data_IF_643224710451
#
_entry.id   IF_643224710451
#
_cell.length_a   1.000
_cell.length_b   1.000
_cell.length_c   1.000
_cell.angle_alpha   90.00
_cell.angle_beta   90.00
_cell.angle_gamma   90.00
#
_symmetry.space_group_name_H-M   'P 1'
#
loop_
_entity.id
_entity.type
_entity.pdbx_description
1 polymer ?
#
# COMPACT_ATOMS: atom_id res chain seq x y z
N UNK A 1 -35.68 13.43 -23.05
CA UNK A 1 -35.28 11.57 -23.27
C UNK A 1 -35.21 12.16 -24.83
N UNK A 2 -34.49 11.50 -25.86
CA UNK A 2 -34.26 11.38 -26.85
C UNK A 2 -34.79 9.84 -27.33
N UNK A 3 -35.25 10.14 -28.78
CA UNK A 3 -35.88 8.87 -29.33
C UNK A 3 -35.76 8.71 -30.72
N UNK A 4 -35.53 7.67 -31.07
CA UNK A 4 -35.34 7.76 -32.50
C UNK A 4 -36.41 7.17 -33.39
N UNK A 5 -36.85 7.23 -34.29
CA UNK A 5 -38.14 6.98 -35.17
C UNK A 5 -37.24 6.63 -36.44
N UNK A 6 -37.56 5.69 -36.91
CA UNK A 6 -37.26 5.06 -38.56
C UNK A 6 -38.28 5.64 -39.82
N UNK A 7 -38.20 6.24 -40.54
CA UNK A 7 -39.53 6.69 -41.28
C UNK A 7 -40.40 5.43 -42.04
N UNK A 8 -39.33 4.53 -41.98
CA UNK A 8 -39.95 3.30 -42.64
C UNK A 8 -40.07 1.90 -41.37
N UNK A 9 -40.14 2.22 -40.96
CA UNK A 9 -40.09 0.96 -39.41
C UNK A 9 -40.65 1.57 -38.14
N UNK A 10 -41.06 2.51 -38.08
CA UNK A 10 -41.71 3.46 -36.67
C UNK A 10 -40.52 3.37 -36.15
N UNK A 11 -41.05 3.22 -34.64
CA UNK A 11 -40.50 3.76 -33.42
C UNK A 11 -39.01 2.64 -33.03
N UNK A 12 -37.91 2.75 -32.87
CA UNK A 12 -36.95 1.81 -33.19
C UNK A 12 -36.29 1.58 -31.54
N UNK A 13 -36.52 0.32 -31.14
CA UNK A 13 -35.66 -0.50 -30.15
C UNK A 13 -34.23 -1.14 -30.14
N UNK A 14 -34.10 -1.60 -28.96
CA UNK A 14 -32.98 -2.14 -28.88
C UNK A 14 -31.69 -1.28 -29.13
N UNK A 15 -30.64 -2.27 -29.38
CA UNK A 15 -29.44 -1.08 -29.74
C UNK A 15 -29.25 -1.29 -31.42
N UNK A 16 -29.26 0.26 -31.74
CA UNK A 16 -29.48 0.73 -32.99
C UNK A 16 -28.01 1.47 -33.53
N UNK A 17 -27.86 2.19 -34.39
CA UNK A 17 -26.55 2.24 -34.95
C UNK A 17 -26.44 3.77 -35.65
N UNK A 18 -26.37 4.85 -35.44
CA UNK A 18 -26.33 5.86 -36.70
C UNK A 18 -24.91 6.52 -36.13
N UNK A 19 -24.58 6.68 -37.75
CA UNK A 19 -23.16 7.11 -38.17
C UNK A 19 -21.94 6.76 -37.74
N UNK A 20 -21.98 5.09 -37.19
CA UNK A 20 -21.39 4.06 -36.29
C UNK A 20 -21.43 4.51 -35.23
N UNK A 21 -22.31 5.27 -34.67
CA UNK A 21 -22.29 5.34 -33.27
C UNK A 21 -23.07 4.24 -32.68
N UNK A 22 -23.37 3.36 -31.59
CA UNK A 22 -24.41 2.53 -30.98
C UNK A 22 -24.98 3.33 -30.18
N UNK A 23 -26.61 3.14 -30.13
CA UNK A 23 -26.66 3.60 -28.85
C UNK A 23 -27.84 2.53 -28.22
N UNK A 24 -28.46 2.58 -27.32
CA UNK A 24 -29.70 1.16 -26.48
C UNK A 24 -30.28 2.27 -26.47
N UNK A 25 -31.78 1.80 -27.32
CA UNK A 25 -33.22 2.43 -26.63
C UNK A 25 -34.12 0.97 -26.24
N UNK A 26 -34.33 1.88 -25.08
CA UNK A 26 -36.13 0.94 -24.25
C UNK A 26 -36.75 0.33 -25.02
N UNK A 27 -36.90 -1.16 -24.70
CA UNK A 27 -37.96 -1.59 -25.84
C UNK A 27 -39.48 -1.41 -25.80
N UNK A 28 -39.75 -0.93 -24.92
CA UNK A 28 -41.25 -0.47 -24.59
C UNK A 28 -41.46 1.09 -25.02
N UNK A 29 -40.15 2.03 -24.30
CA UNK A 29 -40.57 3.30 -24.52
C UNK A 29 -39.69 4.09 -25.81
N UNK A 30 -38.98 3.34 -26.43
CA UNK A 30 -37.83 3.79 -27.36
C UNK A 30 -36.88 5.25 -26.95
N UNK A 31 -36.91 5.34 -25.53
CA UNK A 31 -36.42 6.27 -25.00
C UNK A 31 -35.10 5.28 -25.02
N UNK A 32 -33.49 5.96 -24.65
CA UNK A 32 -32.29 6.15 -25.01
C UNK A 32 -32.17 5.68 -23.56
N UNK A 33 -31.42 4.02 -23.42
CA UNK A 33 -30.60 3.88 -22.34
C UNK A 33 -29.56 4.80 -21.59
N UNK A 34 -29.60 5.25 -20.62
CA UNK A 34 -27.70 5.58 -19.99
C UNK A 34 -27.33 4.97 -19.01
N UNK A 35 -26.29 4.73 -18.78
CA UNK A 35 -25.07 4.18 -17.50
C UNK A 35 -24.97 3.04 -17.62
N UNK A 36 -24.98 1.87 -16.44
CA UNK A 36 -24.75 0.61 -16.43
C UNK A 36 -26.07 -0.31 -17.48
N UNK A 37 -26.01 -0.75 -18.51
CA UNK A 37 -27.00 -1.48 -18.85
C UNK A 37 -26.60 -3.06 -19.25
N UNK A 38 -27.32 -3.77 -18.47
CA UNK A 38 -27.01 -5.47 -18.55
C UNK A 38 -28.28 -5.77 -19.24
N UNK A 39 -27.32 -6.77 -20.04
CA UNK A 39 -28.13 -7.62 -21.29
C UNK A 39 -28.43 -9.04 -20.95
N UNK A 40 -29.48 -10.18 -21.14
CA UNK A 40 -29.88 -11.31 -21.16
C UNK A 40 -28.62 -12.07 -20.91
N UNK A 41 -27.59 -12.00 -21.75
CA UNK A 41 -26.34 -13.05 -21.97
C UNK A 41 -25.87 -12.53 -20.48
N UNK A 42 -25.72 -11.60 -19.68
CA UNK A 42 -24.65 -11.04 -18.46
C UNK A 42 -24.45 -10.09 -18.82
N UNK A 43 -24.19 -9.86 -20.12
CA UNK A 43 -22.86 -8.87 -20.40
C UNK A 43 -23.25 -7.64 -20.54
N UNK A 44 -22.03 -6.42 -19.49
CA UNK A 44 -22.49 -5.07 -19.10
C UNK A 44 -21.90 -3.93 -19.81
N UNK A 45 -22.67 -3.17 -20.53
CA UNK A 45 -22.08 -2.05 -21.42
C UNK A 45 -22.20 -0.87 -20.56
N UNK A 46 -21.45 0.25 -20.96
CA UNK A 46 -21.82 1.64 -20.66
C UNK A 46 -22.18 2.56 -21.95
N UNK A 47 -23.15 3.08 -21.55
CA UNK A 47 -24.10 3.94 -22.62
C UNK A 47 -23.43 5.52 -21.60
N UNK A 48 -22.88 6.17 -22.31
CA UNK A 48 -22.77 7.53 -21.64
C UNK A 48 -23.51 8.54 -21.40
N UNK A 49 -23.60 9.96 -21.32
CA UNK A 49 -24.77 10.77 -20.79
C UNK A 49 -24.87 11.26 -22.82
N UNK A 50 -24.63 11.41 -23.51
CA UNK A 50 -25.03 11.28 -24.97
C UNK A 50 -25.96 10.28 -25.47
N UNK A 51 -25.88 8.67 -24.64
CA UNK A 51 -26.42 7.89 -25.13
C UNK A 51 -25.57 6.84 -25.97
N UNK A 52 -24.25 7.09 -26.40
CA UNK A 52 -23.30 7.07 -27.07
C UNK A 52 -22.42 5.43 -25.88
N UNK A 53 -22.17 4.25 -27.09
CA UNK A 53 -21.86 3.34 -26.47
C UNK A 53 -20.27 3.52 -26.08
N UNK A 54 -19.63 3.56 -24.98
CA UNK A 54 -18.11 3.50 -24.89
C UNK A 54 -17.35 2.87 -24.05
N UNK A 55 -16.04 3.03 -24.21
CA UNK A 55 -14.69 2.39 -23.90
C UNK A 55 -13.89 3.55 -22.69
N UNK A 56 -13.32 2.86 -21.88
CA UNK A 56 -12.91 3.02 -21.12
C UNK A 56 -13.22 3.33 -19.49
N UNK A 57 -12.84 4.66 -19.00
CA UNK A 57 -13.66 5.10 -17.57
C UNK A 57 -15.39 4.83 -17.44
N UNK A 58 -15.35 4.39 -16.90
CA UNK A 58 -16.84 5.06 -16.90
C UNK A 58 -17.68 5.15 -15.48
N UNK A 59 -18.60 6.17 -14.96
CA UNK A 59 -18.89 6.35 -13.57
C UNK A 59 -20.20 6.21 -13.45
N UNK A 60 -20.49 5.32 -12.30
CA UNK A 60 -22.52 5.41 -11.84
C UNK A 60 -22.21 5.59 -10.34
N UNK A 61 -22.71 6.67 -10.38
CA UNK A 61 -22.38 7.77 -8.69
C UNK A 61 -21.35 7.72 -8.10
N UNK A 62 -20.96 7.04 -7.32
CA UNK A 62 -19.94 7.19 -6.34
C UNK A 62 -18.88 5.70 -7.36
N UNK A 63 -19.17 5.19 -7.86
CA UNK A 63 -19.14 3.76 -8.63
C UNK A 63 -17.65 3.86 -9.59
N UNK A 64 -16.57 3.78 -9.87
CA UNK A 64 -16.05 3.69 -11.14
C UNK A 64 -15.51 2.12 -11.87
N UNK A 65 -15.76 2.38 -13.10
CA UNK A 65 -16.10 1.13 -13.84
C UNK A 65 -14.63 1.23 -15.08
N UNK A 66 -14.24 0.03 -15.87
CA UNK A 66 -13.77 0.57 -16.63
C UNK A 66 -13.86 -0.92 -17.50
N UNK A 67 -14.22 -0.27 -19.20
CA UNK A 67 -14.39 -1.03 -20.04
C UNK A 67 -13.34 -0.93 -21.11
N UNK A 68 -13.48 -2.40 -21.63
CA UNK A 68 -12.05 -2.34 -22.66
C UNK A 68 -12.34 -1.50 -24.21
N UNK A 69 -11.75 -1.77 -24.75
CA UNK A 69 -12.08 -1.16 -26.61
C UNK A 69 -12.86 -1.83 -26.81
N UNK A 70 -13.68 -3.16 -26.81
CA UNK A 70 -14.45 -4.02 -27.06
C UNK A 70 -15.76 -3.98 -26.81
N UNK A 71 -15.72 -2.87 -25.47
CA UNK A 71 -16.96 -2.44 -24.84
C UNK A 71 -17.08 -3.73 -23.55
N UNK A 72 -16.41 -4.46 -23.25
CA UNK A 72 -16.60 -5.71 -21.88
C UNK A 72 -15.85 -4.57 -20.64
N UNK A 73 -17.40 -4.98 -19.88
CA UNK A 73 -16.57 -4.71 -18.19
C UNK A 73 -15.36 -5.08 -18.45
N UNK A 74 -14.29 -4.47 -17.05
CA UNK A 74 -12.90 -5.09 -16.80
C UNK A 74 -13.82 -5.23 -15.08
N UNK A 75 -13.14 -6.84 -14.85
CA UNK A 75 -12.92 -7.46 -13.48
C UNK A 75 -11.54 -7.64 -13.29
N UNK A 76 -11.03 -7.95 -12.01
CA UNK A 76 -9.96 -8.46 -11.48
C UNK A 76 -8.72 -7.56 -11.31
N UNK A 77 -7.53 -8.03 -11.32
CA UNK A 77 -6.02 -6.77 -11.97
C UNK A 77 -6.27 -6.42 -13.14
N UNK A 78 -6.24 -5.10 -13.23
CA UNK A 78 -6.35 -4.34 -14.12
C UNK A 78 -4.58 -2.98 -14.64
N UNK A 79 -3.47 -3.29 -15.48
CA UNK A 79 -3.09 -2.43 -15.64
C UNK A 79 -3.37 -1.07 -16.15
N UNK A 80 -3.53 -0.43 -16.19
CA UNK A 80 -4.32 1.22 -17.48
C UNK A 80 -3.27 2.31 -16.77
N UNK A 81 -2.70 2.99 -17.87
CA UNK A 81 -1.99 4.42 -17.90
C UNK A 81 -0.88 3.40 -16.52
N UNK A 82 0.06 3.03 -16.61
CA UNK A 82 1.04 2.17 -15.88
C UNK A 82 1.16 2.54 -14.53
N UNK A 83 -0.78 2.40 -14.11
CA UNK A 83 -0.86 1.93 -12.73
C UNK A 83 -1.97 0.74 -12.51
N UNK A 84 -1.88 0.10 -11.53
CA UNK A 84 -2.78 -1.20 -11.19
C UNK A 84 -3.89 -0.41 -10.63
N UNK A 85 -4.54 -1.42 -10.67
CA UNK A 85 -6.37 -1.36 -10.22
C UNK A 85 -6.60 -2.70 -10.30
N UNK A 86 -7.94 -2.67 -9.32
CA UNK A 86 -8.25 -3.86 -8.81
C UNK A 86 -9.84 -4.09 -8.77
N UNK A 87 -10.41 -4.37 -9.83
CA UNK A 87 -11.96 -4.44 -10.02
C UNK A 87 -12.71 -5.78 -9.44
N UNK A 88 -13.68 -5.29 -8.87
CA UNK A 88 -14.09 -6.84 -7.69
C UNK A 88 -15.29 -7.41 -9.10
N UNK A 89 -15.88 -8.63 -8.77
CA UNK A 89 -16.59 -9.44 -9.60
C UNK A 89 -18.02 -8.52 -10.25
N UNK A 90 -17.99 -7.41 -9.35
CA UNK A 90 -19.05 -6.45 -9.42
C UNK A 90 -18.43 -5.51 -10.66
N UNK A 91 -17.72 -5.73 -11.26
CA UNK A 91 -16.71 -4.33 -11.97
C UNK A 91 -16.40 -3.32 -11.67
N UNK A 92 -16.47 -2.67 -10.06
CA UNK A 92 -16.48 -1.35 -9.53
C UNK A 92 -15.02 -1.67 -8.95
N UNK A 93 -14.05 -0.50 -9.79
CA UNK A 93 -12.81 -0.32 -9.16
C UNK A 93 -12.45 0.13 -7.57
N UNK A 94 -11.95 -0.88 -6.85
CA UNK A 94 -11.61 -1.12 -5.33
C UNK A 94 -11.07 0.18 -5.02
N UNK A 95 -11.33 0.96 -3.89
CA UNK A 95 -10.62 2.04 -2.94
C UNK A 95 -10.51 1.56 -1.53
N UNK A 96 -9.49 2.07 -0.58
CA UNK A 96 -9.34 1.94 0.80
C UNK A 96 -8.25 0.71 0.57
N UNK A 97 -8.28 -0.07 1.77
CA UNK A 97 -7.78 -1.12 2.03
C UNK A 97 -8.47 -2.65 2.07
N UNK A 98 -8.58 -3.01 0.69
CA UNK A 98 -9.00 -4.46 0.51
C UNK A 98 -8.31 -5.72 0.55
N UNK A 99 -8.84 -7.07 0.20
CA UNK A 99 -8.09 -8.18 0.51
C UNK A 99 -8.54 -8.75 -0.67
N UNK A 100 -7.79 -9.37 -1.19
CA UNK A 100 -7.49 -9.74 -3.03
C UNK A 100 -6.65 -11.12 -2.76
N UNK A 101 -7.18 -12.20 -3.15
CA UNK A 101 -5.97 -13.54 -2.45
C UNK A 101 -5.70 -13.66 -1.54
N UNK A 102 -6.26 -13.93 -0.20
CA UNK A 102 -5.75 -13.57 0.70
C UNK A 102 -4.11 -12.80 0.98
N UNK A 103 -4.05 -11.70 0.31
CA UNK A 103 -3.31 -10.49 0.71
C UNK A 103 -4.10 -9.46 0.91
N UNK A 104 -3.26 -8.27 1.76
CA UNK A 104 -3.92 -6.56 1.64
C UNK A 104 -3.69 -5.59 0.88
N UNK A 105 -4.08 -5.32 0.70
CA UNK A 105 -3.55 -4.15 -0.48
C UNK A 105 -4.29 -2.76 -0.44
N UNK A 106 -3.59 -1.85 -0.62
CA UNK A 106 -4.18 -0.33 -0.58
C UNK A 106 -4.28 0.59 -1.60
N UNK A 107 -5.50 0.84 -1.82
CA UNK A 107 -6.28 1.70 -3.04
C UNK A 107 -6.14 3.24 -3.10
N UNK A 108 -6.10 4.18 -3.57
CA UNK A 108 -6.13 5.70 -3.55
C UNK A 108 -7.82 5.58 -3.96
N UNK A 109 -8.14 6.65 -3.74
CA UNK A 109 -9.59 7.47 -3.99
C UNK A 109 -9.90 7.17 -5.79
N UNK A 110 -8.96 6.99 -6.32
CA UNK A 110 -8.85 7.30 -7.82
C UNK A 110 -9.01 5.05 -8.55
N UNK A 111 -8.90 4.79 -7.39
CA UNK A 111 -8.66 3.03 -7.19
C UNK A 111 -7.44 2.72 -7.88
N UNK A 112 -6.01 3.62 -7.88
CA UNK A 112 -5.12 3.24 -8.35
C UNK A 112 -4.26 2.95 -6.81
N UNK A 113 -3.68 1.41 -6.98
CA UNK A 113 -2.91 0.27 -5.95
C UNK A 113 -1.73 1.16 -5.74
N UNK A 114 -1.76 1.69 -4.45
CA UNK A 114 -0.65 2.16 -3.92
C UNK A 114 0.40 1.11 -2.78
N UNK A 115 1.79 1.80 -2.83
CA UNK A 115 2.83 1.19 -2.67
C UNK A 115 3.78 1.94 -1.69
N UNK A 116 4.31 1.25 -0.34
CA UNK A 116 5.47 2.36 0.94
C UNK A 116 4.50 2.56 1.85
N UNK A 117 4.26 3.52 2.60
CA UNK A 117 4.30 3.89 3.66
C UNK A 117 2.07 4.87 3.01
N UNK A 118 1.70 4.36 3.81
CA UNK A 118 0.01 4.72 3.65
C UNK A 118 -0.53 4.94 5.00
N UNK A 119 -1.15 6.22 5.24
CA UNK A 119 -2.05 6.56 6.06
C UNK A 119 -3.87 5.87 6.01
N UNK A 120 -4.22 5.52 6.60
CA UNK A 120 -5.55 5.12 6.87
C UNK A 120 -6.38 5.72 8.09
N UNK A 121 -6.91 6.01 7.55
CA UNK A 121 -7.40 7.25 9.56
C UNK A 121 -5.94 7.32 10.79
N UNK A 122 -5.70 7.29 11.61
CA UNK A 122 -5.11 7.53 12.47
C UNK A 122 -3.81 6.19 12.06
N UNK A 123 -4.27 5.03 11.20
CA UNK A 123 -2.91 4.10 11.32
C UNK A 123 -2.39 4.22 10.47
N UNK A 124 -1.07 3.81 10.62
CA UNK A 124 0.56 3.86 9.07
C UNK A 124 0.82 2.42 8.81
N UNK A 125 0.62 2.08 7.85
CA UNK A 125 0.36 0.83 6.84
C UNK A 125 1.94 0.96 6.16
N UNK A 126 2.70 -0.37 5.61
CA UNK A 126 4.00 -0.26 4.75
C UNK A 126 3.35 -1.67 3.51
N UNK A 127 2.85 -0.89 2.38
CA UNK A 127 2.36 -1.91 1.13
C UNK A 127 4.30 -2.04 0.26
N UNK A 128 4.21 -2.90 0.16
CA UNK A 128 5.76 -3.86 -0.80
C UNK A 128 5.42 -3.21 -1.70
N UNK A 129 6.65 -3.53 -2.79
CA UNK A 129 6.28 -3.19 -4.41
C UNK A 129 5.41 -4.04 -5.31
N UNK A 130 5.52 -4.66 -4.26
CA UNK A 130 4.03 -5.76 -5.20
C UNK A 130 2.86 -4.67 -4.96
N UNK A 131 2.68 -3.99 -4.23
CA UNK A 131 1.53 -3.41 -3.37
C UNK A 131 0.58 -4.92 -1.99
N UNK A 132 1.69 -5.60 -2.08
CA UNK A 132 1.26 -6.67 -0.76
C UNK A 132 1.41 -5.34 0.41
N UNK A 133 0.30 -5.16 1.63
CA UNK A 133 0.67 -4.97 2.81
C UNK A 133 1.91 -5.98 3.75
N UNK A 134 2.84 -5.48 4.81
CA UNK A 134 3.70 -6.24 5.59
C UNK A 134 3.49 -5.83 6.72
N UNK A 135 4.00 -7.26 7.15
CA UNK A 135 3.59 -7.44 8.56
C UNK A 135 5.17 -7.38 9.21
N UNK A 136 5.42 -7.87 10.47
CA UNK A 136 6.57 -8.06 11.56
C UNK A 136 7.28 -7.07 10.94
N UNK A 137 9.04 -7.37 11.07
CA UNK A 137 10.23 -6.83 10.89
C UNK A 137 10.07 -6.25 9.61
N UNK A 138 10.52 -5.01 9.48
CA UNK A 138 10.80 -4.68 7.54
C UNK A 138 12.04 -3.42 7.68
N UNK A 139 12.59 -3.47 7.10
CA UNK A 139 14.21 -2.13 7.06
C UNK A 139 13.84 -1.59 5.88
N UNK A 140 13.55 -0.28 5.75
CA UNK A 140 12.99 0.60 4.97
C UNK A 140 13.79 1.42 4.94
N UNK A 141 15.09 1.69 3.83
CA UNK A 141 15.90 2.56 3.87
C UNK A 141 17.12 2.08 4.89
N UNK A 142 17.50 2.72 5.60
CA UNK A 142 18.50 2.78 6.72
C UNK A 142 17.75 2.45 7.91
N UNK A 143 16.86 2.05 8.65
CA UNK A 143 15.66 2.60 9.30
C UNK A 143 14.77 1.25 9.64
N UNK A 144 14.79 0.46 11.39
CA UNK A 144 13.59 -0.85 11.45
C UNK A 144 13.06 0.16 12.30
N UNK A 145 11.69 -0.88 11.26
CA UNK A 145 10.38 -0.57 11.81
C UNK A 145 9.43 -2.33 12.25
N UNK A 146 8.75 -2.40 12.61
CA UNK A 146 8.02 -3.66 13.16
C UNK A 146 6.47 -2.97 12.74
N UNK A 147 5.60 -4.03 12.13
CA UNK A 147 4.27 -3.70 11.56
C UNK A 147 3.43 -5.18 12.35
N UNK A 148 2.70 -4.60 13.18
CA UNK A 148 1.73 -5.34 13.57
C UNK A 148 1.08 -6.67 13.18
N UNK A 149 0.47 -7.73 13.07
CA UNK A 149 -0.47 -8.48 12.63
C UNK A 149 -1.49 -7.98 12.16
N UNK A 150 -2.08 -7.25 12.46
CA UNK A 150 -3.07 -6.01 11.58
C UNK A 150 -2.74 -5.56 10.77
N UNK A 151 -1.58 -4.98 10.28
CA UNK A 151 -0.10 -4.32 9.32
C UNK A 151 -0.32 -2.98 10.48
N UNK A 152 -0.65 -2.57 11.56
CA UNK A 152 -0.36 -1.57 11.87
C UNK A 152 0.98 -1.05 12.50
N UNK A 153 1.83 0.24 12.09
CA UNK A 153 3.04 0.56 12.40
C UNK A 153 2.82 0.80 13.86
N UNK A 154 4.12 -0.42 14.50
CA UNK A 154 4.55 0.13 15.55
C UNK A 154 4.73 1.19 16.19
N UNK A 155 4.17 1.92 17.17
CA UNK A 155 5.03 3.09 18.10
C UNK A 155 5.15 3.01 19.25
N UNK A 156 6.01 3.48 20.16
CA UNK A 156 5.85 3.68 22.15
C UNK A 156 6.60 2.26 21.92
N UNK A 157 5.97 1.65 23.21
CA UNK A 157 6.73 0.33 23.89
C UNK A 157 6.22 -0.99 23.08
N UNK A 158 6.17 -1.79 22.24
CA UNK A 158 6.00 -3.15 21.86
C UNK A 158 6.79 -4.41 22.58
N UNK A 159 6.07 -5.63 22.95
CA UNK A 159 6.60 -6.75 23.37
C UNK A 159 6.72 -7.27 21.96
N UNK A 160 7.57 -8.17 21.56
CA UNK A 160 7.34 -8.82 19.97
C UNK A 160 8.54 -9.65 20.49
N UNK A 161 7.97 -11.26 20.22
CA UNK A 161 8.74 -12.55 20.79
C UNK A 161 8.85 -12.49 22.47
N UNK A 162 8.44 -11.92 23.16
CA UNK A 162 8.69 -11.89 24.58
C UNK A 162 9.27 -10.75 25.17
N UNK A 163 10.16 -10.24 24.12
CA UNK A 163 10.71 -9.17 24.29
C UNK A 163 10.34 -7.64 24.06
N UNK A 164 11.29 -6.73 24.91
CA UNK A 164 10.32 -5.13 25.02
C UNK A 164 10.95 -4.46 23.74
N UNK A 165 10.58 -3.73 22.52
CA UNK A 165 11.22 -2.91 21.78
C UNK A 165 10.30 -1.14 21.92
N UNK A 166 10.97 -0.20 21.99
CA UNK A 166 10.48 0.82 21.68
C UNK A 166 10.61 1.78 20.45
N UNK A 167 9.75 2.14 19.61
CA UNK A 167 9.74 2.92 18.44
C UNK A 167 9.34 4.22 18.71
N UNK A 168 9.92 4.77 18.28
CA UNK A 168 9.51 6.65 18.05
C UNK A 168 8.26 6.40 17.47
N UNK A 169 7.90 7.93 17.42
CA UNK A 169 6.25 8.44 16.53
C UNK A 169 6.66 8.25 15.36
N UNK A 170 7.65 8.50 14.33
CA UNK A 170 7.63 8.21 13.20
C UNK A 170 7.29 6.60 12.77
N UNK A 171 7.30 5.45 14.10
CA UNK A 171 7.83 3.92 14.01
C UNK A 171 9.10 3.66 13.63
N UNK A 172 10.18 4.78 13.68
CA UNK A 172 11.88 3.96 13.75
C UNK A 172 12.39 3.47 15.35
N UNK A 173 12.26 1.96 15.10
CA UNK A 173 13.00 1.48 15.89
C UNK A 173 14.19 2.20 17.05
N UNK A 174 13.50 2.58 18.28
CA UNK A 174 14.89 3.39 19.01
C UNK A 174 15.92 2.82 19.40
N UNK A 175 16.95 3.11 18.84
CA UNK A 175 18.05 2.20 19.28
C UNK A 175 18.44 2.59 20.92
N UNK A 176 18.81 1.73 21.57
CA UNK A 176 19.58 1.78 23.07
C UNK A 176 21.08 2.33 22.86
N UNK A 177 21.21 3.62 23.60
CA UNK A 177 22.57 4.24 23.60
C UNK A 177 22.74 4.17 24.73
N UNK A 178 23.96 3.20 24.39
CA UNK A 178 24.97 2.87 25.93
C UNK A 178 26.28 4.01 25.91
N UNK A 179 26.49 4.81 27.14
CA UNK A 179 27.92 5.51 27.21
C UNK A 179 28.63 4.03 28.24
N UNK A 180 29.69 4.01 27.64
CA UNK A 180 30.82 3.29 28.37
C UNK A 180 32.02 4.42 28.81
N UNK A 181 32.29 4.22 30.23
CA UNK A 181 32.78 5.41 30.69
C UNK A 181 34.75 3.97 30.66
N UNK A 182 35.27 4.00 30.16
CA UNK A 182 36.62 3.30 30.56
C UNK A 182 37.60 2.95 32.00
N UNK A 183 37.01 4.54 32.70
CA UNK A 183 37.68 4.63 34.10
C UNK A 183 38.94 5.28 33.72
N UNK A 184 39.64 5.36 35.28
CA UNK A 184 40.97 5.86 35.08
C UNK A 184 41.84 5.58 34.20
N UNK A 185 42.23 6.61 33.57
CA UNK A 185 43.15 6.72 32.35
C UNK A 185 44.02 7.32 32.85
N UNK A 186 45.68 6.89 33.06
CA UNK A 186 46.80 7.69 33.20
C UNK A 186 48.00 6.71 33.42
N UNK A 187 48.99 7.32 33.35
CA UNK A 187 50.54 6.56 32.81
C UNK A 187 50.73 5.95 34.34
N UNK A 188 50.28 6.14 35.14
CA UNK A 188 50.74 6.29 36.59
C UNK A 188 49.70 5.38 37.45
N UNK A 189 48.83 4.25 36.05
CA UNK A 189 47.88 3.07 36.94
C UNK A 189 48.85 1.99 36.72
N UNK A 190 49.63 1.71 37.34
CA UNK A 190 51.02 0.18 37.09
C UNK A 190 50.11 -1.22 37.66
N UNK A 191 50.27 -2.06 37.02
CA UNK A 191 50.09 -3.24 38.27
C UNK A 191 51.31 -3.46 38.96
N UNK A 192 50.48 -4.09 40.25
CA UNK A 192 51.54 -3.71 41.48
C UNK A 192 52.31 -5.14 40.97
N UNK A 193 52.25 -5.89 40.43
CA UNK A 193 52.67 -7.59 40.05
C UNK A 193 53.43 -7.34 38.88
N UNK A 194 53.08 -6.72 37.27
CA UNK A 194 53.72 -7.02 36.26
C UNK A 194 53.95 -5.35 35.81
N UNK A 195 55.26 -4.80 36.08
CA UNK A 195 55.26 -3.40 35.70
C UNK A 195 55.01 -3.43 34.11
N UNK A 196 55.16 -4.33 33.32
CA UNK A 196 54.66 -3.85 31.96
C UNK A 196 53.39 -3.78 31.46
N UNK A 197 52.53 -4.01 32.40
CA UNK A 197 50.95 -3.52 32.21
C UNK A 197 50.37 -2.25 32.89
N UNK A 198 49.91 -1.88 32.00
CA UNK A 198 48.73 -0.39 32.56
C UNK A 198 47.32 -0.88 32.98
N UNK A 199 47.20 -0.83 33.73
CA UNK A 199 45.33 -1.12 34.21
C UNK A 199 44.63 -0.44 33.11
N UNK A 200 44.86 0.42 32.96
CA UNK A 200 44.05 1.33 31.46
C UNK A 200 44.18 0.70 30.64
N UNK A 201 44.81 0.22 29.81
CA UNK A 201 45.09 -0.26 28.70
C UNK A 201 44.33 -1.79 28.88
N UNK A 202 44.70 -2.29 30.04
CA UNK A 202 43.35 -3.55 29.64
C UNK A 202 42.21 -2.99 29.78
N UNK A 203 41.62 -2.40 30.51
CA UNK A 203 40.23 -1.47 30.91
C UNK A 203 40.04 -1.04 29.31
N UNK A 204 40.74 -0.39 28.70
CA UNK A 204 40.53 0.08 27.30
C UNK A 204 40.01 -0.92 26.73
N UNK A 205 41.17 -2.15 26.05
CA UNK A 205 40.75 -3.16 26.10
C UNK A 205 39.62 -4.09 25.92
N UNK A 206 38.98 -4.17 27.20
CA UNK A 206 37.84 -4.70 27.77
C UNK A 206 36.79 -3.77 27.48
N UNK A 207 36.86 -2.52 27.39
CA UNK A 207 35.88 -1.38 27.05
C UNK A 207 35.62 -1.85 25.44
N UNK A 208 36.81 -1.86 24.73
CA UNK A 208 36.59 -1.94 23.33
C UNK A 208 35.94 -3.28 22.65
N UNK A 209 36.07 -4.48 23.57
CA UNK A 209 35.25 -5.84 23.50
C UNK A 209 33.87 -5.51 23.80
N UNK A 210 33.76 -5.03 24.88
CA UNK A 210 32.68 -5.10 24.97
C UNK A 210 31.36 -3.86 24.30
N UNK A 211 32.22 -2.78 23.49
CA UNK A 211 31.28 -2.30 22.61
C UNK A 211 30.96 -2.78 21.76
N UNK A 212 32.21 -3.99 21.56
CA UNK A 212 31.82 -4.75 19.64
C UNK A 212 30.70 -5.63 20.16
N UNK A 213 30.22 -6.30 21.36
CA UNK A 213 29.64 -6.92 21.79
C UNK A 213 28.63 -6.44 21.81
N UNK A 214 28.31 -5.19 22.12
CA UNK A 214 27.01 -4.41 22.19
C UNK A 214 26.71 -3.89 20.74
N UNK A 215 27.67 -3.55 19.87
CA UNK A 215 26.96 -2.88 18.65
C UNK A 215 26.31 -4.41 17.93
N UNK A 216 27.09 -5.14 18.24
CA UNK A 216 26.65 -6.77 17.86
C UNK A 216 24.92 -7.22 17.80
N UNK A 217 25.01 -6.68 18.66
CA UNK A 217 23.41 -6.49 19.60
C UNK A 217 22.50 -5.56 18.66
N UNK A 218 22.68 -4.24 18.18
CA UNK A 218 22.05 -3.50 17.69
C UNK A 218 22.32 -1.94 18.44
N UNK A 219 23.20 -1.72 19.74
CA UNK A 219 22.66 -0.62 20.25
C UNK A 219 23.97 0.27 19.61
N UNK A 220 23.70 1.48 20.15
CA UNK A 220 24.60 2.38 19.73
C UNK A 220 25.16 2.84 21.17
N UNK A 221 26.84 2.67 21.25
CA UNK A 221 28.06 2.76 21.73
C UNK A 221 28.45 3.92 21.55
N UNK A 222 28.63 4.65 22.74
CA UNK A 222 29.31 6.27 23.06
C UNK A 222 30.40 5.58 23.77
N UNK A 223 31.27 5.95 23.46
CA UNK A 223 32.80 5.50 24.26
C UNK A 223 33.42 6.95 24.97
N UNK A 224 33.72 7.33 25.76
CA UNK A 224 34.16 8.05 26.70
C UNK A 224 35.63 7.99 27.02
N UNK A 225 36.86 8.45 26.49
CA UNK A 225 38.18 8.52 27.33
C UNK A 225 38.53 9.77 27.50
#
# INVERSE_FOLDING_TARGET
SRYYVDDAAGKVTGEYTVDGVRYLLDEETGTQKLGLCIFDDQTVRYYDANGELTSGWAEDGENRYYFSENYEMQTGWQMLDGKRYYFGTDGIARTGIQTVDGKQYCFASDGSMQTGFQAVGSQKYYFGTDGAMLTGWQTIGSQKYYFLENGNMATGTVTIDGKKYTFNADGTQKKIKICLDAGHYGKYNRSPVNGTYFESDMSWKLHLKLKSALEARGMEVITTR
#
